data_IF_906249786897
#
_entry.id   IF_906249786897
#
_cell.length_a   1.000
_cell.length_b   1.000
_cell.length_c   1.000
_cell.angle_alpha   90.00
_cell.angle_beta   90.00
_cell.angle_gamma   90.00
#
_symmetry.space_group_name_H-M   'P 1'
#
loop_
_entity.id
_entity.type
_entity.pdbx_description
1 polymer ?
#
# COMPACT_ATOMS: atom_id res chain seq x y z
N UNK A 1 7.26 2.44 11.57
CA UNK A 1 6.26 2.36 10.49
C UNK A 1 7.37 1.48 9.18
N UNK A 2 6.92 1.58 8.44
CA UNK A 2 8.06 0.89 7.04
C UNK A 2 8.75 2.70 6.36
N UNK A 3 10.02 1.73 6.30
CA UNK A 3 10.50 3.17 5.80
C UNK A 3 12.49 2.34 5.05
N UNK A 4 12.94 3.05 4.13
CA UNK A 4 14.12 2.38 3.30
C UNK A 4 14.79 2.86 4.83
N UNK A 5 15.89 1.85 4.66
CA UNK A 5 17.12 1.79 5.75
C UNK A 5 18.66 2.33 4.89
N UNK A 6 18.62 2.47 3.93
CA UNK A 6 19.51 3.33 3.03
C UNK A 6 18.79 3.65 1.55
N UNK A 7 19.64 4.70 1.04
CA UNK A 7 19.04 5.16 0.12
C UNK A 7 20.39 5.47 -0.93
N UNK A 8 20.02 5.21 -2.21
CA UNK A 8 21.28 5.80 -3.06
C UNK A 8 21.22 7.25 -3.30
N UNK A 9 20.00 8.13 -3.43
CA UNK A 9 19.73 9.38 -3.40
C UNK A 9 18.35 9.89 -2.14
N UNK A 10 18.64 11.16 -1.51
CA UNK A 10 18.29 11.22 -0.64
C UNK A 10 16.71 12.19 -1.23
N UNK A 11 16.79 12.35 -2.67
CA UNK A 11 15.37 13.09 -2.87
C UNK A 11 15.53 12.87 -4.32
N UNK A 12 13.87 12.63 -5.11
CA UNK A 12 13.81 11.75 -6.26
C UNK A 12 12.83 13.19 -6.97
N UNK A 13 12.60 12.76 -8.05
CA UNK A 13 11.38 13.59 -9.01
C UNK A 13 10.18 13.29 -8.64
N UNK A 14 9.45 13.84 -8.60
CA UNK A 14 7.89 13.27 -8.21
C UNK A 14 7.57 12.36 -9.05
N UNK A 15 7.42 12.88 -10.42
CA UNK A 15 7.17 12.08 -11.79
C UNK A 15 5.90 12.39 -11.59
N UNK A 16 5.36 10.91 -12.78
CA UNK A 16 3.96 10.52 -13.26
C UNK A 16 3.89 8.99 -12.54
N UNK A 17 2.30 8.87 -12.93
CA UNK A 17 2.01 7.30 -12.61
C UNK A 17 1.39 7.21 -13.88
N UNK A 18 2.20 6.28 -14.81
CA UNK A 18 1.45 6.04 -16.11
C UNK A 18 1.50 4.25 -16.12
N UNK A 19 0.54 3.96 -16.63
CA UNK A 19 0.43 2.54 -17.13
C UNK A 19 -0.49 1.80 -15.69
N UNK A 20 -0.32 0.39 -16.08
CA UNK A 20 -0.49 -0.10 -14.99
C UNK A 20 0.04 -1.59 -14.43
N UNK A 21 0.47 -2.05 -13.51
CA UNK A 21 0.95 -2.79 -12.12
C UNK A 21 1.50 -3.77 -13.27
N UNK A 22 2.46 -4.32 -14.07
CA UNK A 22 3.26 -5.44 -14.40
C UNK A 22 3.51 -6.73 -13.54
N UNK A 23 4.50 -6.19 -12.14
CA UNK A 23 4.84 -7.10 -11.17
C UNK A 23 3.69 -6.87 -10.38
N UNK A 24 3.80 -7.58 -9.27
CA UNK A 24 2.58 -7.58 -8.19
C UNK A 24 1.32 -7.57 -8.25
N UNK A 25 0.82 -7.82 -9.48
CA UNK A 25 -0.42 -7.65 -9.44
C UNK A 25 -0.92 -9.07 -9.88
N UNK A 26 -0.99 -9.90 -9.12
CA UNK A 26 -1.33 -11.57 -8.61
C UNK A 26 -0.98 -11.88 -7.20
N UNK A 27 -1.67 -12.47 -6.52
CA UNK A 27 -2.00 -12.81 -4.73
C UNK A 27 -0.57 -14.46 -5.20
N UNK A 28 0.32 -14.26 -4.34
CA UNK A 28 1.33 -14.61 -4.36
C UNK A 28 1.64 -15.22 -3.01
N UNK A 29 1.26 -15.24 -1.88
CA UNK A 29 1.44 -15.48 -0.66
C UNK A 29 0.14 -15.91 0.14
N UNK A 30 -1.07 -15.33 -0.44
CA UNK A 30 -2.49 -15.56 0.31
C UNK A 30 -3.20 -15.83 -0.14
N UNK A 31 -4.57 -16.19 0.30
CA UNK A 31 -5.96 -16.59 -0.41
C UNK A 31 -7.09 -15.31 -1.22
N UNK A 32 -6.40 -14.59 -0.37
CA UNK A 32 -7.25 -13.09 -0.46
C UNK A 32 -6.67 -11.69 -0.32
N UNK A 33 -6.92 -10.80 -0.95
CA UNK A 33 -6.22 -9.79 -1.07
C UNK A 33 -6.65 -8.41 -1.82
N UNK A 34 -6.07 -7.52 -1.67
CA UNK A 34 -6.97 -6.29 -2.18
C UNK A 34 -5.87 -5.79 -3.27
N UNK A 35 -6.25 -5.10 -4.44
CA UNK A 35 -5.36 -4.67 -5.41
C UNK A 35 -6.26 -3.37 -5.72
N UNK A 36 -5.30 -1.63 -5.93
CA UNK A 36 -6.16 -0.96 -6.60
C UNK A 36 -6.01 -0.71 -8.00
N UNK A 37 -7.29 -0.03 -7.79
CA UNK A 37 -7.49 0.41 -9.34
C UNK A 37 -7.35 1.83 -9.88
N UNK A 38 -5.99 2.60 -8.89
CA UNK A 38 -6.03 3.71 -9.37
C UNK A 38 -4.52 4.18 -9.23
N UNK A 39 -4.16 4.90 -9.72
CA UNK A 39 -2.48 5.35 -9.78
C UNK A 39 -2.61 6.27 -8.55
N UNK A 40 -1.79 6.33 -7.01
CA UNK A 40 -1.51 7.10 -6.12
C UNK A 40 -0.43 6.34 -5.02
N UNK A 41 -0.17 7.48 -4.87
CA UNK A 41 1.00 7.56 -3.74
C UNK A 41 0.55 7.19 -1.75
N UNK A 42 1.29 5.96 -1.86
CA UNK A 42 0.43 5.37 -0.15
C UNK A 42 1.60 5.67 0.85
N UNK A 43 1.45 6.59 1.27
CA UNK A 43 2.00 6.96 2.96
C UNK A 43 2.53 5.44 3.55
N UNK A 44 3.23 5.79 4.35
CA UNK A 44 3.65 4.86 5.12
C UNK A 44 2.93 4.29 6.50
N UNK A 45 2.38 5.91 6.73
CA UNK A 45 1.37 5.96 7.81
C UNK A 45 -0.02 5.48 7.33
N UNK A 46 -0.40 5.81 5.71
CA UNK A 46 -1.56 5.06 5.52
C UNK A 46 -1.50 3.43 5.52
N UNK A 47 -0.25 2.88 5.14
CA UNK A 47 -0.07 1.46 4.88
C UNK A 47 -0.30 0.90 6.68
N UNK A 48 0.46 1.83 7.91
CA UNK A 48 0.55 1.06 8.68
C UNK A 48 -0.55 1.41 9.71
N UNK A 49 -1.49 2.63 8.92
CA UNK A 49 -3.03 2.66 9.76
C UNK A 49 -3.88 1.44 9.43
N UNK A 50 -3.59 0.76 7.47
CA UNK A 50 -4.55 -0.53 7.03
C UNK A 50 -3.95 -1.49 7.52
N UNK A 51 -2.56 -1.71 7.91
CA UNK A 51 -2.72 -2.73 8.38
C UNK A 51 -3.24 -3.41 9.87
N UNK A 52 -3.11 -2.32 10.98
CA UNK A 52 -3.70 -2.05 12.17
C UNK A 52 -5.23 -2.39 12.33
N UNK A 53 -6.38 -1.75 11.32
CA UNK A 53 -7.50 -2.03 10.90
C UNK A 53 -7.71 -3.47 10.57
N UNK A 54 -6.70 -3.75 9.56
CA UNK A 54 -6.92 -5.32 9.48
C UNK A 54 -6.92 -6.42 10.45
N UNK A 55 -5.96 -6.22 10.88
CA UNK A 55 -5.43 -7.24 12.07
C UNK A 55 -6.17 -7.34 13.10
N UNK A 56 -6.76 -5.93 13.63
CA UNK A 56 -7.70 -5.56 14.91
C UNK A 56 -9.27 -6.64 14.47
N UNK A 57 -9.42 -6.59 12.95
CA UNK A 57 -10.75 -7.47 12.65
C UNK A 57 -10.11 -8.92 12.86
N UNK A 58 -9.36 -8.92 12.52
CA UNK A 58 -8.41 -10.32 12.20
C UNK A 58 -8.52 -11.01 13.97
N UNK A 59 -8.56 -10.29 14.87
CA UNK A 59 -8.13 -11.00 16.45
C UNK A 59 -6.70 -11.37 16.12
N UNK A 60 -5.98 -11.08 15.75
CA UNK A 60 -4.69 -11.71 15.42
C UNK A 60 -4.80 -13.29 14.86
N UNK A 61 -5.78 -13.04 14.12
CA UNK A 61 -5.62 -15.19 13.40
C UNK A 61 -5.26 -14.71 12.11
N UNK A 62 -4.66 -16.12 11.52
CA UNK A 62 -4.43 -15.78 10.61
C UNK A 62 -2.80 -14.83 10.18
N UNK A 63 -2.29 -14.66 8.93
CA UNK A 63 -1.59 -14.02 8.73
C UNK A 63 -1.70 -12.99 7.40
N UNK A 64 -0.81 -11.36 7.57
CA UNK A 64 -1.31 -10.68 6.86
C UNK A 64 -0.04 -10.24 6.35
N UNK A 65 0.45 -10.27 4.89
CA UNK A 65 1.33 -9.60 3.84
C UNK A 65 0.86 -8.52 4.03
N UNK A 66 2.26 -7.02 3.36
CA UNK A 66 1.84 -6.17 3.09
C UNK A 66 2.82 -6.48 1.69
N UNK A 67 2.14 -5.74 0.75
CA UNK A 67 3.02 -6.16 -0.93
C UNK A 67 3.50 -5.05 -1.22
N UNK A 68 3.37 -3.58 -0.72
CA UNK A 68 3.63 -2.56 -0.88
C UNK A 68 4.80 -2.02 0.35
N UNK A 69 5.82 -1.11 -0.66
CA UNK A 69 6.84 -0.68 -0.09
C UNK A 69 7.25 1.07 -0.19
N UNK A 70 7.22 1.62 0.57
CA UNK A 70 7.11 3.10 0.43
C UNK A 70 8.33 3.88 0.71
N UNK A 71 9.13 3.33 -0.63
CA UNK A 71 10.70 3.66 -0.77
C UNK A 71 10.79 5.01 -1.62
N UNK A 72 9.45 5.73 -1.91
CA UNK A 72 9.90 7.38 -2.92
C UNK A 72 9.89 8.28 -1.90
N UNK A 73 11.23 9.18 -1.61
CA UNK A 73 10.85 10.29 -0.17
C UNK A 73 10.33 11.45 -1.26
N UNK A 74 9.25 12.21 -0.81
CA UNK A 74 8.69 12.65 -0.63
C UNK A 74 9.25 14.43 -0.54
N UNK A 75 9.56 15.37 -1.05
CA UNK A 75 9.81 16.17 -0.22
C UNK A 75 8.84 17.72 0.11
N UNK A 76 9.20 18.47 1.01
CA UNK A 76 8.32 19.72 1.37
C UNK A 76 9.41 20.75 1.54
N UNK A 77 8.74 21.69 1.03
CA UNK A 77 8.99 22.97 2.00
C UNK A 77 8.38 23.76 2.57
N UNK A 78 8.54 24.15 3.76
CA UNK A 78 8.14 24.88 4.97
C UNK A 78 7.35 26.30 4.38
N UNK A 79 6.00 26.30 4.68
CA UNK A 79 4.91 27.37 4.39
C UNK A 79 5.31 28.67 4.07
N UNK A 80 6.41 28.89 4.95
CA UNK A 80 7.36 30.51 4.88
C UNK A 80 8.23 30.47 3.92
N UNK A 81 8.37 29.27 3.27
CA UNK A 81 9.72 29.63 2.38
C UNK A 81 9.17 29.87 0.97
N UNK A 82 9.43 31.30 0.30
CA UNK A 82 9.40 31.33 -1.37
C UNK A 82 9.69 30.12 -2.50
N UNK A 83 9.31 29.98 -3.49
CA UNK A 83 9.70 29.13 -4.74
C UNK A 83 11.15 29.31 -4.80
N UNK A 84 11.65 28.56 -5.09
CA UNK A 84 13.35 29.00 -5.81
C UNK A 84 13.94 28.23 -4.44
N UNK A 85 15.57 28.50 -4.92
CA UNK A 85 16.63 28.28 -3.85
C UNK A 85 16.93 26.91 -3.91
N UNK A 86 16.41 25.58 -5.22
CA UNK A 86 16.70 24.41 -4.85
C UNK A 86 15.65 23.56 -3.84
N UNK A 87 15.62 22.40 -4.15
CA UNK A 87 14.54 21.41 -3.78
C UNK A 87 14.75 21.45 -1.97
N UNK A 88 13.46 20.85 -1.59
CA UNK A 88 12.83 21.08 -0.07
C UNK A 88 12.94 19.72 0.53
N UNK A 89 13.47 19.53 1.47
CA UNK A 89 13.91 18.42 2.58
C UNK A 89 13.18 17.53 2.12
N UNK A 90 13.32 15.95 2.12
CA UNK A 90 12.81 14.62 2.12
C UNK A 90 12.06 14.96 3.78
N UNK A 91 10.54 14.80 4.01
CA UNK A 91 9.62 14.76 4.79
C UNK A 91 8.92 13.36 5.32
N UNK A 92 8.55 12.89 3.98
CA UNK A 92 7.87 11.28 4.77
C UNK A 92 7.99 10.23 2.78
N UNK A 93 8.13 9.08 2.80
CA UNK A 93 8.03 8.16 1.83
C UNK A 93 6.75 7.63 1.48
N UNK A 94 6.78 7.22 0.35
CA UNK A 94 5.13 6.29 -0.37
C UNK A 94 5.67 5.51 -0.76
N UNK A 95 4.65 4.83 -1.29
CA UNK A 95 4.77 3.60 -2.36
C UNK A 95 3.85 4.02 -3.50
N UNK A 96 4.51 3.69 -4.26
CA UNK A 96 3.86 4.40 -6.07
C UNK A 96 3.40 2.63 -6.25
N UNK A 97 1.48 3.05 -6.05
CA UNK A 97 0.85 2.20 -6.79
C UNK A 97 -0.19 2.50 -7.62
N UNK A 98 0.47 1.82 -9.19
CA UNK A 98 -0.66 1.61 -10.21
C UNK A 98 -1.96 0.48 -9.99
N UNK A 99 -2.70 0.57 -11.21
CA UNK A 99 -3.70 0.24 -11.09
C UNK A 99 -2.93 -1.21 -11.18
N UNK A 100 -4.13 -2.42 -10.48
CA UNK A 100 -3.44 -3.34 -10.89
C UNK A 100 -2.69 -4.14 -9.68
N UNK A 101 -1.84 -3.48 -8.76
CA UNK A 101 -1.17 -3.51 -7.92
C UNK A 101 -2.09 -4.40 -6.22
N UNK A 102 -1.56 -5.42 -6.41
CA UNK A 102 -1.88 -6.10 -4.91
C UNK A 102 -1.18 -5.07 -3.67
N UNK A 103 -1.95 -4.98 -2.83
CA UNK A 103 -1.22 -3.83 -1.99
C UNK A 103 -1.49 -5.13 -0.64
N UNK A 104 -2.11 -5.77 -0.13
CA UNK A 104 -2.19 -6.69 1.21
C UNK A 104 -2.70 -8.15 0.14
N UNK A 105 -2.23 -9.32 0.96
CA UNK A 105 -2.70 -10.13 1.39
C UNK A 105 -3.02 -10.83 2.35
N UNK A 106 -4.15 -11.69 2.75
CA UNK A 106 -4.45 -12.56 3.49
C UNK A 106 -4.56 -14.18 3.19
N UNK A 107 -4.33 -14.83 4.69
CA UNK A 107 -4.54 -16.31 4.91
C UNK A 107 -4.74 -16.88 5.91
N UNK A 108 -5.42 -17.60 6.36
CA UNK A 108 -5.44 -18.84 7.59
C UNK A 108 -7.02 -17.99 8.34
N UNK A 109 -7.73 -17.30 7.53
CA UNK A 109 -8.83 -16.89 7.86
C UNK A 109 -10.61 -17.14 7.04
N UNK A 110 -11.18 -17.32 7.33
CA UNK A 110 -12.34 -17.50 6.25
C UNK A 110 -12.98 -16.79 5.66
N UNK A 111 -13.82 -16.51 4.31
CA UNK A 111 -13.80 -15.73 3.61
C UNK A 111 -14.70 -14.17 4.07
N UNK A 112 -15.25 -14.76 5.00
CA UNK A 112 -16.04 -13.44 5.49
C UNK A 112 -15.01 -12.43 6.24
N UNK A 113 -14.62 -13.42 7.10
CA UNK A 113 -13.40 -12.62 8.02
C UNK A 113 -12.15 -11.74 6.90
N UNK A 114 -11.85 -12.42 5.97
CA UNK A 114 -10.76 -11.94 5.31
C UNK A 114 -11.57 -10.35 4.24
N UNK A 115 -12.60 -10.64 3.78
CA UNK A 115 -13.38 -9.61 3.21
C UNK A 115 -14.13 -8.57 4.04
N UNK A 116 -14.28 -8.51 5.10
CA UNK A 116 -13.96 -7.61 6.13
C UNK A 116 -13.34 -7.06 6.55
N UNK A 117 -12.11 -7.92 6.88
CA UNK A 117 -10.31 -7.03 7.23
C UNK A 117 -10.22 -5.99 5.93
N UNK A 118 -10.21 -6.78 5.49
CA UNK A 118 -9.87 -5.72 3.81
C UNK A 118 -10.64 -5.12 3.98
N UNK A 119 -11.88 -4.66 3.75
CA UNK A 119 -12.89 -3.62 3.73
C UNK A 119 -12.39 -2.42 4.42
N UNK A 120 -12.21 -2.73 5.91
CA UNK A 120 -11.71 -1.90 6.83
C UNK A 120 -9.91 -1.56 6.58
N UNK A 121 -9.48 -2.18 5.78
CA UNK A 121 -8.13 -1.91 5.89
C UNK A 121 -7.94 -0.75 4.93
N UNK A 122 -9.07 -0.75 3.43
CA UNK A 122 -8.98 -0.57 2.06
C UNK A 122 -9.56 1.20 2.71
N UNK A 123 -10.33 1.46 3.63
CA UNK A 123 -11.14 2.64 3.95
C UNK A 123 -9.96 3.75 4.45
N UNK A 124 -8.46 3.05 4.75
CA UNK A 124 -7.39 3.73 5.45
C UNK A 124 -6.27 4.19 4.74
N UNK A 125 -6.51 3.43 3.23
CA UNK A 125 -6.04 3.86 1.33
C UNK A 125 -6.61 4.59 0.94
N UNK A 126 -5.78 5.78 -0.09
CA UNK A 126 -6.48 7.02 -0.24
C UNK A 126 -7.08 6.52 -2.05
N UNK A 127 -6.63 5.14 -2.57
CA UNK A 127 -7.42 4.71 -3.90
C UNK A 127 -8.31 3.43 -3.45
N UNK A 128 -9.27 3.74 -4.55
CA UNK A 128 -10.48 2.56 -4.74
C UNK A 128 -9.47 1.55 -4.90
N UNK A 129 -9.91 0.27 -4.27
CA UNK A 129 -9.95 -0.87 -4.69
C UNK A 129 -10.99 -2.20 -4.44
N UNK A 130 -10.04 -3.00 -5.12
CA UNK A 130 -10.96 -4.53 -4.83
C UNK A 130 -10.65 -5.54 -4.43
N UNK A 131 -11.58 -6.04 -3.76
CA UNK A 131 -10.97 -7.74 -2.77
C UNK A 131 -10.99 -8.50 -3.95
N UNK A 132 -9.74 -9.14 -3.87
CA UNK A 132 -9.62 -10.64 -4.73
C UNK A 132 -9.49 -12.08 -4.07
N UNK A 133 -9.63 -13.08 -5.12
CA UNK A 133 -9.23 -14.09 -4.21
C UNK A 133 -8.76 -14.80 -5.12
N UNK A 134 -8.00 -15.91 -4.65
CA UNK A 134 -6.74 -16.49 -5.10
C UNK A 134 -7.77 -17.53 -6.06
N UNK A 135 -6.93 -17.91 -7.56
CA UNK A 135 -7.32 -19.00 -8.67
C UNK A 135 -7.71 -20.17 -7.99
N UNK A 136 -7.03 -20.91 -6.95
CA UNK A 136 -6.89 -22.45 -6.37
C UNK A 136 -8.06 -22.16 -5.26
N UNK A 137 -8.69 -20.76 -4.90
CA UNK A 137 -9.26 -21.06 -3.66
C UNK A 137 -10.62 -22.17 -4.10
N UNK A 138 -10.85 -23.02 -2.99
CA UNK A 138 -11.90 -24.02 -3.46
C UNK A 138 -13.47 -22.61 -2.18
N UNK A 139 -14.31 -22.73 -2.49
CA UNK A 139 -15.65 -22.32 -1.53
C UNK A 139 -16.22 -23.75 -1.24
N UNK A 140 -15.77 -24.55 0.39
CA UNK A 140 -16.61 -25.27 0.63
C UNK A 140 -18.19 -24.80 1.14
#
# INVERSE_FOLDING_TARGET
MLSPKRQKFRKMQKGRMKGNSQRGHRLSNGMFGIKSLESKFITSRQIEAARIAATRFMKREGQLWIKIFPDKPITKKPLEVRMGKGKGAPEYFVAVVKPGRVMFEVAGVSFEIAQEALRLAAQKLPCKTKFIIANDYETV
#
